data_IF_729027188039
#
_entry.id   IF_729027188039
#
_cell.length_a   1.000
_cell.length_b   1.000
_cell.length_c   1.000
_cell.angle_alpha   90.00
_cell.angle_beta   90.00
_cell.angle_gamma   90.00
#
_symmetry.space_group_name_H-M   'P 1'
#
loop_
_entity.id
_entity.type
_entity.pdbx_description
1 polymer ?
#
# COMPACT_ATOMS: atom_id res chain seq x y z
N UNK A 1 2.45 6.53 8.53
CA UNK A 1 1.19 6.13 8.61
C UNK A 1 0.36 6.17 7.77
N UNK A 2 0.11 4.64 7.06
CA UNK A 2 -1.61 5.04 6.18
C UNK A 2 -2.78 5.08 7.17
N UNK A 3 -2.93 6.21 6.31
CA UNK A 3 -4.89 6.32 7.19
C UNK A 3 -6.20 5.87 6.73
N UNK A 4 -6.72 5.43 7.64
CA UNK A 4 -7.93 4.54 7.39
C UNK A 4 -9.29 5.42 7.95
N UNK A 5 -10.26 6.27 7.20
CA UNK A 5 -11.20 6.77 8.02
C UNK A 5 -12.63 5.20 7.16
N UNK A 6 -13.38 5.37 8.63
CA UNK A 6 -14.78 4.55 8.45
C UNK A 6 -15.65 5.05 9.08
N UNK A 7 -16.71 5.87 8.19
CA UNK A 7 -17.36 6.87 9.02
C UNK A 7 -16.59 8.10 9.52
N UNK A 8 -17.01 7.78 11.42
CA UNK A 8 -16.50 8.62 12.04
C UNK A 8 -14.98 7.88 12.78
N UNK A 9 -14.59 6.51 12.04
CA UNK A 9 -13.69 5.85 12.77
C UNK A 9 -12.44 6.01 12.43
N UNK A 10 -11.16 6.46 12.81
CA UNK A 10 -9.64 6.49 12.25
C UNK A 10 -9.06 5.53 12.66
N UNK A 11 -7.96 5.15 11.84
CA UNK A 11 -7.02 3.86 12.37
C UNK A 11 -5.53 4.81 11.51
N UNK A 12 -4.76 4.37 12.64
CA UNK A 12 -3.19 4.62 11.43
C UNK A 12 -2.34 3.39 10.88
N UNK A 13 -1.93 2.81 10.28
CA UNK A 13 -2.03 1.98 9.98
C UNK A 13 -0.46 2.07 9.96
N UNK A 14 0.79 1.18 10.51
CA UNK A 14 2.55 1.93 10.73
C UNK A 14 2.66 1.51 9.39
N UNK A 15 3.63 2.23 8.45
CA UNK A 15 4.51 2.04 7.68
C UNK A 15 5.64 1.64 7.95
N UNK A 16 6.19 0.05 7.24
CA UNK A 16 7.23 -0.39 8.70
C UNK A 16 8.74 0.70 7.40
N UNK A 17 9.75 0.44 7.32
CA UNK A 17 10.67 1.23 7.02
C UNK A 17 10.81 -0.12 4.98
N UNK A 18 10.90 1.10 4.23
CA UNK A 18 11.46 0.38 3.19
C UNK A 18 13.00 0.29 2.92
N UNK A 19 13.21 -0.61 2.27
CA UNK A 19 14.55 -0.64 1.56
C UNK A 19 15.33 0.63 0.84
N UNK A 20 15.66 0.60 -0.07
CA UNK A 20 16.36 1.78 -1.19
C UNK A 20 15.21 2.01 -1.58
N UNK A 21 15.26 3.63 -1.84
CA UNK A 21 13.95 4.01 -2.61
C UNK A 21 14.75 4.54 -3.66
N UNK A 22 14.33 3.76 -5.07
CA UNK A 22 14.92 4.52 -6.71
C UNK A 22 14.11 4.95 -7.03
N UNK A 23 12.59 5.15 -6.95
CA UNK A 23 11.69 6.04 -7.93
C UNK A 23 10.24 5.80 -7.14
N UNK A 24 9.23 6.67 -6.87
CA UNK A 24 7.97 6.65 -5.87
C UNK A 24 7.24 6.55 -6.92
N UNK A 25 7.50 6.65 -8.78
CA UNK A 25 6.23 6.30 -9.61
C UNK A 25 5.40 5.00 -9.53
N UNK A 26 4.24 5.09 -9.06
CA UNK A 26 3.69 3.91 -9.07
C UNK A 26 2.89 3.66 -7.72
N UNK A 27 3.59 4.19 -6.62
CA UNK A 27 3.69 3.53 -5.27
C UNK A 27 2.14 4.14 -4.68
N UNK A 28 1.55 5.12 -5.49
CA UNK A 28 0.18 4.91 -5.00
C UNK A 28 -0.48 4.28 -4.99
N UNK A 29 -0.54 3.85 -6.73
CA UNK A 29 -1.32 2.95 -7.48
C UNK A 29 -1.42 1.82 -6.72
N UNK A 30 -0.56 1.14 -6.69
CA UNK A 30 0.19 -0.17 -6.11
C UNK A 30 -0.26 0.25 -4.48
N UNK A 31 -0.14 1.05 -3.63
CA UNK A 31 -1.09 0.88 -2.42
C UNK A 31 -2.68 0.86 -2.12
N UNK A 32 -3.12 1.71 -3.42
CA UNK A 32 -4.50 1.48 -4.03
C UNK A 32 -5.08 -0.04 -4.36
N UNK A 33 -4.36 -0.71 -5.46
CA UNK A 33 -4.01 -1.69 -5.87
C UNK A 33 -4.46 -2.53 -5.02
N UNK A 34 -3.34 -2.89 -3.85
CA UNK A 34 -3.41 -3.62 -2.97
C UNK A 34 -4.65 -4.04 -1.94
N UNK A 35 -4.79 -2.38 -1.65
CA UNK A 35 -5.92 -2.37 -0.41
C UNK A 35 -7.36 -2.98 -1.17
N UNK A 36 -7.43 -2.14 -2.17
CA UNK A 36 -8.70 -2.89 -2.89
C UNK A 36 -8.91 -3.78 -3.51
N UNK A 37 -7.72 -4.58 -3.89
CA UNK A 37 -7.83 -6.32 -3.98
C UNK A 37 -7.91 -7.17 -2.63
N UNK A 38 -7.22 -6.22 -1.25
CA UNK A 38 -7.74 -7.05 -0.18
C UNK A 38 -8.99 -6.66 0.37
N UNK A 39 -10.26 -5.35 0.24
CA UNK A 39 -11.52 -5.30 0.20
C UNK A 39 -12.16 -6.35 -0.25
N UNK A 40 -11.62 -6.56 -1.92
CA UNK A 40 -12.53 -7.44 -2.50
C UNK A 40 -12.47 -8.88 -1.74
N UNK A 41 -11.13 -8.75 -1.65
CA UNK A 41 -11.29 -10.87 -0.88
C UNK A 41 -11.96 -10.78 0.92
N UNK A 42 -12.73 -9.32 1.26
CA UNK A 42 -13.52 -9.67 2.28
C UNK A 42 -12.18 -9.14 3.15
N UNK A 43 -11.31 -8.37 3.13
CA UNK A 43 -10.65 -8.25 4.73
C UNK A 43 -10.87 -6.72 5.48
N UNK A 44 -10.38 -7.18 6.39
CA UNK A 44 -10.53 -6.07 7.15
C UNK A 44 -9.81 -4.65 6.62
N UNK A 45 -10.57 -3.37 7.17
CA UNK A 45 -9.58 -2.57 6.64
C UNK A 45 -8.47 -2.21 7.11
N UNK A 46 -7.74 -2.48 8.55
CA UNK A 46 -6.64 -2.58 8.75
C UNK A 46 -5.82 -3.95 7.66
N UNK A 47 -6.46 -4.65 7.55
CA UNK A 47 -4.96 -5.79 6.72
C UNK A 47 -5.42 -5.43 5.20
N UNK A 48 -6.40 -4.55 4.70
CA UNK A 48 -6.23 -3.84 3.30
C UNK A 48 -5.07 -2.78 3.45
N UNK A 49 -5.28 -2.07 3.95
CA UNK A 49 -4.19 -0.70 4.18
C UNK A 49 -2.40 -1.51 4.43
N UNK A 50 -2.70 -2.33 5.19
CA UNK A 50 -1.13 -3.44 5.10
C UNK A 50 -0.64 -3.96 3.72
N UNK A 51 -1.88 -4.70 2.93
CA UNK A 51 -1.49 -5.52 1.70
C UNK A 51 -1.30 -4.23 0.66
N UNK A 52 -2.12 -3.31 0.85
CA UNK A 52 -1.72 -2.12 0.13
C UNK A 52 -0.07 -1.35 0.25
N UNK A 53 0.57 -1.60 1.54
CA UNK A 53 1.67 -1.01 1.72
C UNK A 53 2.71 -2.13 1.49
N UNK A 54 2.58 -3.14 1.56
CA UNK A 54 3.57 -4.33 1.03
C UNK A 54 2.99 -4.12 -0.59
N UNK A 55 2.41 -3.87 -1.44
CA UNK A 55 2.16 -3.53 -2.77
C UNK A 55 3.56 -2.62 -3.17
N UNK A 56 2.82 -1.32 -2.29
CA UNK A 56 3.76 -0.29 -2.73
C UNK A 56 5.22 -0.44 -2.47
N UNK A 57 5.26 -0.81 -1.43
CA UNK A 57 6.99 -0.96 -0.97
C UNK A 57 7.81 -1.85 -2.40
N UNK A 58 6.76 -2.80 -2.88
CA UNK A 58 7.68 -3.74 -3.73
C UNK A 58 7.85 -2.24 -5.30
N UNK A 59 7.23 -1.96 -5.44
CA UNK A 59 7.45 -0.87 -6.73
C UNK A 59 8.54 0.08 -6.73
N UNK A 60 9.06 0.12 -4.94
CA UNK A 60 10.17 1.58 -4.80
C UNK A 60 11.39 1.12 -5.43
N UNK A 61 12.04 0.17 -5.34
CA UNK A 61 13.35 -0.13 -5.36
C UNK A 61 13.52 -0.60 -6.98
N UNK A 62 12.56 0.11 -8.11
CA UNK A 62 13.08 0.24 -9.27
C UNK A 62 12.62 1.33 -9.95
N UNK A 63 13.13 1.59 -11.40
CA UNK A 63 12.66 2.80 -12.26
C UNK A 63 11.10 2.26 -12.86
N UNK A 64 10.41 3.16 -12.67
CA UNK A 64 9.21 3.02 -13.41
C UNK A 64 7.78 2.53 -12.38
N UNK A 65 6.53 3.20 -13.13
CA UNK A 65 5.27 2.34 -12.15
C UNK A 65 5.16 1.21 -12.50
N UNK A 66 5.50 0.10 -12.42
CA UNK A 66 5.46 -1.40 -12.83
C UNK A 66 6.17 -2.54 -12.09
N UNK A 67 5.89 -3.19 -11.58
CA UNK A 67 6.31 -4.53 -11.24
C UNK A 67 7.33 -5.18 -11.93
N UNK A 68 8.18 -5.53 -12.14
CA UNK A 68 9.10 -6.39 -13.28
C UNK A 68 9.37 -7.52 -12.69
N UNK A 69 9.22 -8.56 -13.50
CA UNK A 69 9.59 -9.71 -12.92
C UNK A 69 11.46 -9.93 -12.52
#
# INVERSE_FOLDING_TARGET
PVGIRTGAKRLGVPVPPTGEVTDTTGAGDHLAAGSLLAVADGAEPADAAQRGIAAAARVLGQPGAHVTA
#
